data_IF_532129685599
#
_entry.id   IF_532129685599
#
_cell.length_a   1.000
_cell.length_b   1.000
_cell.length_c   1.000
_cell.angle_alpha   90.00
_cell.angle_beta   90.00
_cell.angle_gamma   90.00
#
_symmetry.space_group_name_H-M   'P 1'
#
loop_
_entity.id
_entity.type
_entity.pdbx_description
1 polymer ?
#
# COMPACT_ATOMS: atom_id res chain seq x y z
N UNK A 1 -19.62 -11.12 -20.58
CA UNK A 1 -18.90 -9.05 -20.27
C UNK A 1 -17.49 -9.13 -20.16
N UNK A 2 -16.79 -8.77 -21.59
CA UNK A 2 -16.27 -8.52 -21.35
C UNK A 2 -15.31 -7.17 -20.70
N UNK A 3 -15.00 -7.33 -19.41
CA UNK A 3 -14.30 -6.65 -18.92
C UNK A 3 -12.72 -6.52 -18.97
N UNK A 4 -12.81 -5.78 -20.39
CA UNK A 4 -11.44 -5.29 -20.86
C UNK A 4 -11.11 -3.90 -20.53
N UNK A 5 -10.97 -3.50 -18.80
CA UNK A 5 -10.60 -2.46 -18.18
C UNK A 5 -9.31 -2.03 -18.34
N UNK A 6 -8.86 -1.32 -19.36
CA UNK A 6 -7.51 -0.68 -20.02
C UNK A 6 -6.79 -0.66 -17.99
N UNK A 7 -5.54 -1.58 -18.09
CA UNK A 7 -4.69 -1.03 -17.20
C UNK A 7 -4.02 0.28 -16.91
N UNK A 8 -4.23 0.84 -16.17
CA UNK A 8 -3.72 2.62 -16.16
C UNK A 8 -1.93 2.53 -16.07
N UNK A 9 -1.63 3.72 -16.55
CA UNK A 9 -0.62 3.62 -17.31
C UNK A 9 0.26 5.05 -16.00
N UNK A 10 1.02 3.85 -15.10
CA UNK A 10 1.14 5.32 -13.85
C UNK A 10 3.04 5.53 -14.27
N UNK A 11 2.90 5.73 -15.49
CA UNK A 11 4.76 6.30 -16.15
C UNK A 11 5.72 5.77 -15.88
N UNK A 12 6.50 6.75 -15.87
CA UNK A 12 8.11 6.18 -15.36
C UNK A 12 8.47 6.44 -13.56
N UNK A 13 9.31 5.52 -13.00
CA UNK A 13 9.41 5.90 -11.84
C UNK A 13 10.16 6.97 -11.75
N UNK A 14 9.74 8.06 -10.16
CA UNK A 14 10.75 9.10 -9.91
C UNK A 14 11.46 9.05 -9.40
N UNK A 15 12.33 8.02 -8.55
CA UNK A 15 13.21 7.44 -8.32
C UNK A 15 14.39 6.76 -9.38
N UNK A 16 14.41 5.79 -10.02
CA UNK A 16 14.70 5.41 -11.05
C UNK A 16 15.12 5.39 -12.59
N UNK A 17 13.76 6.05 -13.17
CA UNK A 17 13.23 6.06 -14.55
C UNK A 17 12.11 4.83 -14.89
N UNK A 18 12.81 3.51 -14.19
CA UNK A 18 12.21 2.52 -15.11
C UNK A 18 10.42 2.70 -15.20
N UNK A 19 10.02 1.87 -16.55
CA UNK A 19 8.51 1.72 -16.14
C UNK A 19 7.73 1.12 -15.23
N UNK A 20 6.64 2.11 -14.39
CA UNK A 20 6.11 1.11 -13.24
C UNK A 20 5.21 0.19 -13.92
N UNK A 21 4.74 -0.75 -12.80
CA UNK A 21 3.36 -1.78 -13.20
C UNK A 21 2.63 -1.50 -12.39
N UNK A 22 0.90 -1.95 -12.80
CA UNK A 22 0.05 -1.84 -11.71
C UNK A 22 0.13 -3.23 -11.04
N UNK A 23 -0.15 -3.05 -10.01
CA UNK A 23 -0.27 -4.08 -8.97
C UNK A 23 -1.34 -4.12 -7.96
N UNK A 24 -1.82 -4.84 -7.50
CA UNK A 24 -2.48 -4.90 -6.04
C UNK A 24 -1.58 -5.12 -4.74
N UNK A 25 -1.24 -4.36 -4.17
CA UNK A 25 -0.47 -4.29 -3.16
C UNK A 25 -1.15 -4.13 -1.21
N UNK A 26 -0.96 -4.76 -0.47
CA UNK A 26 -0.64 -4.25 0.90
C UNK A 26 -0.48 -3.26 1.13
N UNK A 27 -1.31 -2.08 1.88
CA UNK A 27 -0.64 -1.13 2.16
C UNK A 27 -0.77 -1.13 3.88
N UNK A 28 -0.02 -0.66 4.63
CA UNK A 28 0.63 -0.87 6.14
C UNK A 28 0.47 0.91 6.25
N UNK A 29 -0.17 1.21 7.30
CA UNK A 29 0.17 2.31 8.33
C UNK A 29 0.52 2.24 9.84
N UNK A 30 1.47 3.22 9.97
CA UNK A 30 1.46 3.37 11.10
C UNK A 30 0.64 4.33 11.65
N UNK A 31 -0.94 4.24 12.68
CA UNK A 31 -1.68 5.24 12.81
C UNK A 31 -1.94 5.31 14.54
N UNK A 32 -1.49 6.23 15.22
CA UNK A 32 -1.61 6.43 16.80
C UNK A 32 -0.81 5.60 17.04
N UNK A 33 0.46 4.86 17.04
CA UNK A 33 0.98 3.72 17.55
C UNK A 33 0.70 2.69 17.06
N UNK A 34 -0.86 2.16 16.56
CA UNK A 34 -1.26 0.47 15.63
C UNK A 34 -0.75 0.73 14.33
N UNK A 35 -0.29 -0.73 14.10
CA UNK A 35 -0.41 -0.85 12.35
C UNK A 35 -1.63 -1.07 12.11
N UNK A 36 -1.92 -0.69 10.71
CA UNK A 36 -3.23 -1.14 9.79
C UNK A 36 -2.92 -1.33 8.96
N UNK A 37 -2.84 -2.57 8.22
CA UNK A 37 -3.28 -3.06 7.15
C UNK A 37 -4.30 -2.75 5.99
N UNK A 38 -4.11 -1.98 4.77
CA UNK A 38 -5.25 -2.17 3.96
C UNK A 38 -4.95 -3.09 2.84
N UNK A 39 -5.80 -4.16 2.60
CA UNK A 39 -5.38 -5.09 1.44
C UNK A 39 -5.98 -4.76 0.13
N UNK A 40 -5.36 -5.28 -0.84
CA UNK A 40 -5.48 -5.16 -2.16
C UNK A 40 -5.74 -3.77 -2.80
N UNK A 41 -4.85 -2.69 -2.29
CA UNK A 41 -4.61 -1.42 -3.13
C UNK A 41 -4.28 -1.63 -4.23
N UNK A 42 -4.79 -0.91 -4.91
CA UNK A 42 -4.60 -0.60 -6.84
C UNK A 42 -3.54 0.25 -6.80
N UNK A 43 -1.83 0.20 -6.82
CA UNK A 43 -0.77 0.74 -7.28
C UNK A 43 -0.08 0.42 -8.17
N UNK A 44 0.85 1.43 -8.74
CA UNK A 44 2.15 1.64 -10.12
C UNK A 44 3.30 1.31 -8.93
N UNK A 45 3.76 -0.07 -9.39
CA UNK A 45 5.20 -0.54 -8.38
C UNK A 45 6.45 -0.21 -9.71
N UNK A 46 7.38 0.41 -8.74
CA UNK A 46 8.64 0.32 -9.68
C UNK A 46 8.97 -1.56 -9.56
N UNK A 47 9.27 -2.39 -10.56
CA UNK A 47 9.62 -3.11 -10.46
C UNK A 47 11.27 -3.77 -10.07
N UNK A 48 11.92 -2.45 -10.38
CA UNK A 48 13.78 -2.26 -10.07
C UNK A 48 13.59 -2.15 -8.49
N UNK A 49 13.13 -0.55 -8.03
CA UNK A 49 13.88 -0.22 -6.81
C UNK A 49 12.73 -0.33 -5.80
N UNK A 50 11.56 -0.65 -6.06
CA UNK A 50 9.98 -1.45 -5.27
C UNK A 50 9.11 -0.03 -4.94
N UNK A 51 9.50 1.09 -5.66
CA UNK A 51 8.79 2.32 -5.18
C UNK A 51 7.48 2.55 -5.47
N UNK A 52 6.59 2.63 -4.90
CA UNK A 52 4.96 2.67 -4.93
C UNK A 52 4.42 4.13 -4.75
N UNK A 53 3.40 3.83 -5.76
CA UNK A 53 2.65 5.29 -6.35
C UNK A 53 1.07 4.89 -6.37
N UNK A 54 0.03 5.72 -5.87
CA UNK A 54 -1.23 5.49 -5.85
C UNK A 54 -1.91 6.96 -6.44
N UNK A 55 -2.53 6.57 -7.54
CA UNK A 55 -3.91 7.44 -8.36
C UNK A 55 -4.45 8.38 -7.05
N UNK A 56 -4.51 9.50 -7.59
CA UNK A 56 -5.06 10.39 -6.54
C UNK A 56 -6.45 10.28 -5.89
N UNK A 57 -7.01 9.46 -6.78
CA UNK A 57 -8.60 8.81 -6.39
C UNK A 57 -8.42 7.60 -5.59
N UNK A 58 -7.39 6.93 -5.96
CA UNK A 58 -7.07 5.76 -4.87
C UNK A 58 -6.46 6.04 -3.54
N UNK A 59 -5.86 7.36 -3.45
CA UNK A 59 -5.48 8.40 -2.61
C UNK A 59 -6.30 8.97 -1.37
N UNK A 60 -7.37 9.06 -1.98
CA UNK A 60 -8.75 10.00 -1.40
C UNK A 60 -9.70 8.73 -0.95
N UNK A 61 -9.72 7.46 -1.67
CA UNK A 61 -10.58 6.42 -1.25
C UNK A 61 -9.81 5.84 0.20
N UNK A 62 -8.11 5.80 0.34
CA UNK A 62 -7.62 5.26 1.46
C UNK A 62 -7.59 6.12 2.57
N UNK A 63 -7.67 7.70 2.57
CA UNK A 63 -7.95 8.42 3.53
C UNK A 63 -9.29 8.53 4.45
N UNK A 64 -10.28 8.02 3.39
CA UNK A 64 -12.22 7.79 3.79
C UNK A 64 -11.65 6.64 4.69
N UNK A 65 -11.06 5.49 3.86
CA UNK A 65 -10.88 4.33 4.75
C UNK A 65 -10.16 4.46 6.40
N UNK A 66 -9.51 5.06 6.12
CA UNK A 66 -8.62 5.29 7.96
C UNK A 66 -9.59 6.44 8.34
N UNK A 67 -9.89 7.38 7.78
CA UNK A 67 -10.68 8.31 9.00
C UNK A 67 -12.13 7.44 9.81
N UNK A 68 -12.44 6.83 8.55
CA UNK A 68 -13.51 5.86 9.54
C UNK A 68 -13.01 4.28 9.55
N UNK A 69 -11.88 3.94 9.87
CA UNK A 69 -11.49 2.85 10.95
C UNK A 69 -12.42 1.98 11.95
N UNK A 70 -12.82 3.00 12.55
CA UNK A 70 -13.65 2.85 13.99
C UNK A 70 -14.80 1.97 13.84
N UNK A 71 -15.50 2.06 12.40
CA UNK A 71 -16.83 2.29 11.98
C UNK A 71 -16.86 0.71 11.35
N UNK A 72 -15.39 0.24 10.98
CA UNK A 72 -15.39 -1.07 10.86
C UNK A 72 -15.25 -2.41 11.18
N UNK A 73 -16.88 -2.93 11.45
CA UNK A 73 -17.64 -3.91 12.17
C UNK A 73 -16.96 -5.40 11.97
N UNK A 74 -16.16 -5.10 10.80
CA UNK A 74 -15.49 -6.73 10.24
C UNK A 74 -14.31 -6.74 10.24
N UNK A 75 -13.15 -7.00 11.30
CA UNK A 75 -11.98 -6.93 11.16
C UNK A 75 -11.18 -8.22 11.33
N UNK A 76 -10.24 -8.49 10.07
CA UNK A 76 -9.09 -9.26 10.26
C UNK A 76 -7.88 -8.83 11.13
N UNK A 77 -7.65 -9.28 11.77
CA UNK A 77 -6.49 -9.24 12.61
C UNK A 77 -5.60 -9.92 12.23
N UNK A 78 -3.98 -9.35 11.85
CA UNK A 78 -3.19 -10.12 12.39
C UNK A 78 -2.41 -9.52 13.16
N UNK A 79 -1.45 -10.88 14.09
CA UNK A 79 -0.43 -11.08 15.42
C UNK A 79 0.74 -10.63 14.24
N UNK A 80 1.45 -9.64 14.96
CA UNK A 80 3.07 -8.94 14.11
C UNK A 80 3.71 -9.09 15.47
N UNK A 81 4.79 -9.85 15.32
CA UNK A 81 6.07 -9.27 15.85
C UNK A 81 6.61 -8.23 16.49
N UNK A 82 7.13 -7.67 17.34
CA UNK A 82 7.93 -6.45 17.20
C UNK A 82 9.38 -6.79 17.84
N UNK A 83 9.74 -6.59 17.42
CA UNK A 83 11.72 -6.84 17.17
C UNK A 83 12.28 -5.48 17.78
N UNK A 84 13.25 -5.27 18.90
CA UNK A 84 13.41 -4.13 18.90
C UNK A 84 15.26 -4.41 18.22
N UNK A 85 15.29 -3.39 17.37
CA UNK A 85 16.94 -3.47 16.46
C UNK A 85 17.58 -3.08 17.98
N UNK A 86 18.77 -4.79 18.28
CA UNK A 86 19.64 -4.40 18.94
C UNK A 86 20.81 -4.69 18.23
N UNK A 87 21.44 -3.64 17.75
CA UNK A 87 23.02 -3.87 16.99
C UNK A 87 24.14 -4.87 18.55
N UNK A 88 23.45 -6.11 18.59
CA UNK A 88 24.51 -6.79 19.25
C UNK A 88 25.36 -6.67 18.59
N UNK A 89 26.69 -5.97 18.52
CA UNK A 89 27.55 -5.75 18.60
C UNK A 89 28.73 -7.20 19.31
N UNK A 90 28.57 -8.18 18.78
CA UNK A 90 29.84 -9.46 18.81
C UNK A 90 29.05 -10.53 18.36
#
# INVERSE_FOLDING_TARGET
MNNNKKKYNYGKCQVCGEQMQEKKINQDFWLKGKLVVIESVPAGVCPQCGEKIVKADVGRQLAKLIANLSHVSKRKTITVPVIKYAKEAA
#
